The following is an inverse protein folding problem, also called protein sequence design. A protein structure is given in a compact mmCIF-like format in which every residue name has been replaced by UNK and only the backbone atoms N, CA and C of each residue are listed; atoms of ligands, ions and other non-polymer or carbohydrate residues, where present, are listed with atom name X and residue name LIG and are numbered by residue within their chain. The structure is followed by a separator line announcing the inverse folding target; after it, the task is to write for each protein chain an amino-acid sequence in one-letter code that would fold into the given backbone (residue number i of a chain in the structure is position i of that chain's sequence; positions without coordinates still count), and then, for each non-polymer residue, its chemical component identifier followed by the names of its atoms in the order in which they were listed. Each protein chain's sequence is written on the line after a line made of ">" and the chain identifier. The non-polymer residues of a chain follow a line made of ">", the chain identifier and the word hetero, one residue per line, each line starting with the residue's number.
data_IF_771956119322
#
_entry.id   IF_771956119322
#
_cell.length_a   1.000
_cell.length_b   1.000
_cell.length_c   1.000
_cell.angle_alpha   90.00
_cell.angle_beta   90.00
_cell.angle_gamma   90.00
#
_symmetry.space_group_name_H-M   'P 1'
#
loop_
_entity.id
_entity.type
_entity.pdbx_description
1 polymer ?
#
# COMPACT_ATOMS: atom_id res chain seq x y z
N UNK A 1 -61.43 21.00 15.25
CA UNK A 1 -61.03 21.16 13.91
C UNK A 1 -60.01 21.74 13.51
N UNK A 2 -58.59 20.75 13.99
CA UNK A 2 -57.74 20.77 12.66
C UNK A 2 -57.02 21.81 11.82
N UNK A 3 -55.76 21.76 12.05
CA UNK A 3 -54.34 21.24 11.05
C UNK A 3 -53.10 21.69 11.68
N UNK A 4 -52.64 20.93 12.51
CA UNK A 4 -51.01 21.28 12.91
C UNK A 4 -50.39 20.45 11.83
N UNK A 5 -49.73 21.13 10.69
CA UNK A 5 -48.67 20.65 10.08
C UNK A 5 -47.45 19.93 10.62
N UNK A 6 -47.14 18.85 10.34
CA UNK A 6 -46.41 18.32 11.02
C UNK A 6 -45.22 17.79 9.63
N UNK A 7 -44.38 18.82 9.74
CA UNK A 7 -42.50 18.64 8.66
C UNK A 7 -42.17 17.24 9.11
N UNK A 8 -42.68 16.11 8.70
CA UNK A 8 -42.00 14.96 8.46
C UNK A 8 -40.41 15.26 7.87
N UNK A 9 -39.33 15.04 8.78
CA UNK A 9 -38.01 14.72 8.32
C UNK A 9 -38.29 13.55 8.00
N UNK A 10 -38.05 13.66 6.62
CA UNK A 10 -37.18 12.66 5.28
C UNK A 10 -36.00 11.99 5.89
N UNK A 11 -35.67 11.11 6.17
CA UNK A 11 -34.33 10.60 6.23
C UNK A 11 -33.78 10.30 5.10
N UNK A 12 -32.42 10.92 4.77
CA UNK A 12 -31.99 11.31 3.03
C UNK A 12 -31.38 9.69 3.21
N UNK A 13 -31.66 8.51 2.86
CA UNK A 13 -30.91 7.83 2.63
C UNK A 13 -29.65 8.11 1.78
N UNK A 14 -28.80 7.43 2.58
CA UNK A 14 -27.31 7.81 1.36
C UNK A 14 -27.06 6.96 0.51
N UNK A 15 -27.62 6.79 -1.08
CA UNK A 15 -27.21 6.25 -2.01
C UNK A 15 -25.59 6.02 -2.23
N UNK A 16 -25.19 4.06 -1.67
CA UNK A 16 -24.22 3.63 -1.52
C UNK A 16 -24.51 3.56 -3.49
N UNK A 17 -23.77 4.86 -3.88
CA UNK A 17 -23.16 4.82 -5.11
C UNK A 17 -22.40 3.73 -5.56
N UNK A 18 -22.07 2.33 -6.03
CA UNK A 18 -21.62 1.33 -6.26
C UNK A 18 -20.40 2.31 -7.09
N UNK A 19 -19.00 2.71 -7.06
CA UNK A 19 -18.18 2.93 -7.96
C UNK A 19 -18.51 2.08 -9.54
N UNK A 20 -18.12 3.07 -10.68
CA UNK A 20 -18.66 2.27 -11.96
C UNK A 20 -17.34 1.53 -12.44
N UNK A 21 -16.81 0.93 -11.56
CA UNK A 21 -15.61 0.40 -12.01
C UNK A 21 -15.62 -1.32 -11.20
N UNK A 22 -15.33 -2.40 -11.55
CA UNK A 22 -15.13 -3.71 -10.34
C UNK A 22 -14.40 -3.16 -8.86
N UNK A 23 -14.38 -4.00 -8.11
CA UNK A 23 -13.66 -4.05 -7.30
C UNK A 23 -12.44 -4.94 -6.91
N UNK A 24 -11.45 -3.90 -6.91
CA UNK A 24 -10.00 -4.81 -6.94
C UNK A 24 -9.45 -5.62 -5.52
N UNK A 25 -8.95 -6.79 -5.59
CA UNK A 25 -8.55 -7.13 -4.87
C UNK A 25 -7.32 -7.63 -4.76
N UNK A 26 -6.15 -8.09 -4.03
CA UNK A 26 -5.07 -8.81 -3.66
C UNK A 26 -5.32 -10.55 -3.04
N UNK A 27 -4.86 -11.02 -4.35
CA UNK A 27 -4.41 -12.66 -4.21
C UNK A 27 -2.73 -13.34 -4.03
N UNK A 28 -2.52 -14.01 -2.99
CA UNK A 28 -1.55 -14.34 -2.43
C UNK A 28 -1.58 -16.07 -2.54
N UNK A 29 -0.32 -16.12 -2.00
CA UNK A 29 0.18 -18.15 -2.16
C UNK A 29 0.21 -18.26 -3.66
N UNK A 30 0.30 -17.78 -4.63
CA UNK A 30 0.18 -18.47 -6.18
C UNK A 30 1.60 -19.65 -6.51
N UNK A 31 1.36 -20.10 -7.04
CA UNK A 31 2.51 -21.15 -6.97
C UNK A 31 3.58 -20.61 -8.46
N UNK A 32 4.31 -20.60 -8.02
CA UNK A 32 5.50 -20.00 -8.49
C UNK A 32 5.86 -20.10 -10.40
N UNK A 33 4.74 -22.10 -10.64
CA UNK A 33 4.84 -22.33 -11.92
C UNK A 33 3.25 -22.30 -12.85
N UNK A 34 2.64 -20.98 -11.55
CA UNK A 34 1.87 -20.66 -12.52
C UNK A 34 1.96 -19.31 -13.49
N UNK A 35 1.14 -19.11 -14.86
CA UNK A 35 0.88 -18.16 -15.29
C UNK A 35 -0.38 -17.37 -15.57
N UNK A 36 -0.53 -16.27 -16.03
CA UNK A 36 -1.96 -15.58 -15.44
C UNK A 36 -3.46 -16.63 -16.35
N UNK A 37 -3.45 -17.38 -17.13
CA UNK A 37 -4.29 -18.31 -17.74
C UNK A 37 -4.79 -19.01 -16.64
N UNK A 38 -3.72 -20.10 -16.01
CA UNK A 38 -4.15 -20.92 -15.13
C UNK A 38 -4.92 -20.23 -14.16
N UNK A 39 -4.24 -19.11 -13.78
CA UNK A 39 -4.66 -18.61 -12.62
C UNK A 39 -6.04 -17.73 -12.69
N UNK A 40 -6.44 -17.40 -13.98
CA UNK A 40 -7.47 -16.96 -14.40
C UNK A 40 -8.92 -17.91 -14.62
N UNK A 41 -8.38 -18.91 -14.65
CA UNK A 41 -9.19 -20.49 -15.02
C UNK A 41 -9.49 -20.61 -13.35
N UNK A 42 -8.90 -20.52 -12.79
CA UNK A 42 -9.37 -21.11 -11.16
C UNK A 42 -9.67 -20.36 -10.43
N UNK A 43 -9.86 -19.24 -10.80
CA UNK A 43 -10.35 -18.36 -9.80
C UNK A 43 -11.66 -18.15 -10.52
N UNK A 44 -12.06 -18.08 -11.54
CA UNK A 44 -13.47 -18.42 -12.60
C UNK A 44 -14.29 -19.39 -12.29
N UNK A 45 -13.59 -20.52 -11.70
CA UNK A 45 -14.46 -22.06 -11.32
C UNK A 45 -14.76 -21.56 -10.03
N UNK A 46 -14.20 -21.16 -8.79
CA UNK A 46 -14.83 -20.86 -7.25
C UNK A 46 -15.18 -19.48 -7.62
N UNK A 47 -14.87 -18.64 -8.29
CA UNK A 47 -15.81 -17.32 -8.22
C UNK A 47 -16.86 -16.94 -9.44
N UNK A 48 -17.33 -17.74 -10.30
CA UNK A 48 -17.74 -17.44 -11.64
C UNK A 48 -18.86 -16.22 -11.62
N UNK A 49 -19.91 -16.42 -10.57
CA UNK A 49 -20.96 -15.12 -10.18
C UNK A 49 -20.00 -13.94 -10.35
N UNK A 50 -18.87 -13.69 -9.91
CA UNK A 50 -18.01 -12.34 -9.68
C UNK A 50 -17.40 -11.91 -10.47
N UNK A 51 -17.24 -12.49 -11.63
CA UNK A 51 -17.04 -12.16 -13.25
C UNK A 51 -15.44 -12.20 -12.92
N UNK A 52 -14.39 -12.56 -12.28
CA UNK A 52 -12.92 -12.52 -11.84
C UNK A 52 -12.29 -11.92 -13.50
N UNK A 53 -11.09 -10.76 -13.30
CA UNK A 53 -10.44 -10.48 -14.44
C UNK A 53 -8.98 -10.57 -13.42
N UNK A 54 -8.28 -11.21 -13.72
CA UNK A 54 -6.73 -11.03 -13.51
C UNK A 54 -6.36 -9.99 -14.32
N UNK A 55 -5.72 -9.07 -13.14
CA UNK A 55 -5.02 -7.70 -13.61
C UNK A 55 -3.34 -7.85 -13.73
N UNK A 56 -2.63 -8.25 -12.90
CA UNK A 56 -1.50 -8.36 -13.12
C UNK A 56 -0.81 -10.18 -12.17
N UNK A 57 -0.02 -10.22 -12.39
CA UNK A 57 0.93 -11.94 -11.68
C UNK A 57 2.15 -11.28 -11.81
N UNK A 58 2.82 -11.13 -10.05
CA UNK A 58 4.04 -11.10 -9.97
C UNK A 58 4.51 -11.53 -8.67
N UNK A 59 6.15 -12.13 -9.10
CA UNK A 59 6.76 -12.71 -7.25
C UNK A 59 6.35 -11.85 -6.29
N UNK A 60 6.36 -12.47 -5.15
CA UNK A 60 6.44 -11.78 -3.90
C UNK A 60 7.70 -11.63 -3.84
N UNK A 61 7.92 -10.64 -2.78
CA UNK A 61 8.91 -9.82 -2.40
C UNK A 61 10.27 -10.61 -1.89
N UNK A 62 9.96 -11.90 -1.38
CA UNK A 62 10.56 -13.66 -0.82
C UNK A 62 10.92 -14.44 -1.78
N UNK A 63 10.09 -14.26 -3.00
CA UNK A 63 10.22 -15.12 -4.26
C UNK A 63 9.98 -16.50 -3.89
N UNK A 64 8.92 -16.55 -3.04
CA UNK A 64 8.80 -18.16 -3.09
C UNK A 64 7.58 -17.91 -3.46
N UNK A 65 6.47 -17.53 -3.34
CA UNK A 65 5.19 -17.71 -4.48
C UNK A 65 5.00 -16.12 -5.22
N UNK A 66 4.14 -16.35 -5.98
CA UNK A 66 3.12 -15.09 -6.48
C UNK A 66 1.74 -14.29 -5.87
N UNK A 67 2.14 -13.07 -6.18
CA UNK A 67 0.47 -12.11 -5.86
C UNK A 67 -0.07 -11.89 -7.57
N UNK A 68 -1.00 -11.46 -7.19
CA UNK A 68 -1.80 -11.18 -8.72
C UNK A 68 -2.61 -10.19 -7.48
N UNK A 69 -3.35 -8.92 -8.40
CA UNK A 69 -4.51 -8.57 -8.27
C UNK A 69 -5.65 -8.66 -9.50
N UNK A 70 -6.92 -8.38 -9.01
CA UNK A 70 -7.94 -8.81 -9.56
C UNK A 70 -8.45 -7.83 -9.42
N UNK A 71 -9.40 -7.69 -10.62
CA UNK A 71 -10.84 -7.27 -10.37
C UNK A 71 -11.67 -7.81 -10.70
N UNK A 72 -12.96 -7.98 -9.78
CA UNK A 72 -14.06 -8.43 -9.64
C UNK A 72 -15.05 -7.65 -10.33
N UNK A 73 -16.47 -7.59 -11.51
CA UNK A 73 -16.79 -6.80 -12.02
C UNK A 73 -18.22 -6.96 -11.31
N UNK A 74 -18.65 -8.32 -10.63
CA UNK A 74 -19.44 -8.21 -9.55
C UNK A 74 -18.63 -8.78 -7.94
N UNK A 75 -18.32 -7.54 -7.44
CA UNK A 75 -17.85 -7.99 -6.37
C UNK A 75 -18.26 -8.60 -5.14
N UNK A 76 -17.48 -9.71 -4.51
CA UNK A 76 -18.59 -10.32 -3.87
C UNK A 76 -18.56 -9.23 -2.48
N UNK A 77 -19.80 -9.97 -2.11
CA UNK A 77 -20.53 -9.51 -0.79
C UNK A 77 -19.92 -8.39 0.54
N UNK A 78 -20.00 -7.40 0.69
CA UNK A 78 -19.46 -6.42 1.82
C UNK A 78 -19.00 -7.77 3.10
N UNK A 79 -19.48 -8.54 3.29
CA UNK A 79 -19.45 -9.65 4.28
C UNK A 79 -18.42 -10.55 3.78
N UNK A 80 -18.42 -10.98 2.91
CA UNK A 80 -17.47 -11.61 2.52
C UNK A 80 -15.81 -10.78 2.53
N UNK A 81 -16.21 -9.48 1.24
CA UNK A 81 -15.25 -8.68 1.45
C UNK A 81 -14.09 -8.09 2.64
N UNK A 82 -15.33 -8.28 3.78
CA UNK A 82 -14.84 -7.50 5.18
C UNK A 82 -13.41 -8.62 5.26
N UNK A 83 -13.28 -9.86 5.16
CA UNK A 83 -11.91 -10.75 5.82
C UNK A 83 -11.43 -11.33 4.74
N UNK A 84 -10.26 -11.98 4.56
CA UNK A 84 -9.52 -12.45 4.17
C UNK A 84 -10.44 -13.78 3.67
N UNK A 85 -10.55 -14.31 2.64
CA UNK A 85 -10.51 -15.71 2.51
C UNK A 85 -10.06 -16.40 1.16
N UNK A 86 -9.77 -17.49 1.28
CA UNK A 86 -9.50 -19.15 1.33
C UNK A 86 -10.10 -19.69 -0.45
N UNK A 87 -9.28 -19.86 -1.59
CA UNK A 87 -9.79 -20.43 -2.54
C UNK A 87 -8.64 -21.78 -2.37
N UNK A 88 -9.07 -23.13 -2.61
CA UNK A 88 -8.11 -24.51 -2.27
C UNK A 88 -7.42 -24.19 -3.63
N UNK A 89 -6.29 -24.91 -3.52
CA UNK A 89 -5.42 -25.14 -4.74
C UNK A 89 -5.79 -26.50 -5.70
N UNK A 90 -5.25 -26.69 -6.82
CA UNK A 90 -6.33 -28.10 -7.11
C UNK A 90 -5.61 -29.08 -6.84
N UNK A 91 -5.83 -30.51 -6.47
CA UNK A 91 -5.44 -31.72 -6.00
C UNK A 91 -4.81 -32.58 -7.00
N UNK A 92 -3.17 -32.27 -6.81
CA UNK A 92 -2.38 -32.73 -7.82
C UNK A 92 -1.86 -34.18 -6.98
N UNK A 93 -1.34 -35.54 -7.75
CA UNK A 93 -0.70 -36.66 -7.08
C UNK A 93 0.25 -36.60 -6.53
N UNK A 94 1.37 -35.49 -6.56
CA UNK A 94 2.22 -34.66 -6.09
C UNK A 94 1.98 -34.04 -4.62
N UNK A 95 0.74 -33.60 -4.52
CA UNK A 95 0.24 -33.05 -2.81
C UNK A 95 0.26 -33.70 -2.07
N UNK A 96 0.74 -35.21 -1.62
CA UNK A 96 0.61 -35.71 -0.49
C UNK A 96 2.25 -35.30 0.16
N UNK A 97 3.30 -34.92 -0.59
CA UNK A 97 4.60 -34.20 0.14
C UNK A 97 5.18 -33.33 0.16
N UNK A 98 4.60 -31.95 -0.20
CA UNK A 98 5.20 -30.51 -0.88
C UNK A 98 4.57 -29.77 0.80
N UNK A 99 5.34 -28.70 1.09
CA UNK A 99 5.17 -28.08 1.73
C UNK A 99 4.27 -26.66 1.35
N UNK A 100 3.62 -26.82 0.57
CA UNK A 100 3.13 -25.64 -0.72
C UNK A 100 1.74 -25.81 -0.75
N UNK A 101 0.97 -26.66 0.05
CA UNK A 101 -0.90 -27.01 0.13
C UNK A 101 -1.15 -25.89 0.31
N UNK A 102 -1.12 -24.33 0.76
CA UNK A 102 -1.50 -23.51 1.24
C UNK A 102 -2.54 -22.72 0.53
N UNK A 103 -3.38 -22.97 0.96
CA UNK A 103 -5.07 -22.12 -0.10
C UNK A 103 -4.22 -20.89 -0.90
N UNK A 104 -5.20 -20.45 -1.92
CA UNK A 104 -4.90 -19.11 -2.42
C UNK A 104 -5.41 -18.31 -1.27
N UNK A 105 -5.38 -16.84 -1.00
CA UNK A 105 -5.29 -15.99 0.20
C UNK A 105 -5.79 -14.88 -0.19
N UNK A 106 -7.22 -14.43 -0.64
CA UNK A 106 -8.21 -13.25 -1.36
C UNK A 106 -7.88 -11.90 -0.70
N UNK A 107 -7.59 -11.02 -0.19
CA UNK A 107 -8.25 -9.69 0.57
C UNK A 107 -8.09 -8.79 -0.25
N UNK A 108 -9.06 -7.83 0.13
CA UNK A 108 -9.50 -6.47 -0.41
C UNK A 108 -8.52 -5.04 0.68
N UNK A 109 -7.84 -5.19 1.52
CA UNK A 109 -7.22 -4.61 2.31
C UNK A 109 -5.99 -4.11 2.12
N UNK A 110 -5.11 -5.10 1.29
CA UNK A 110 -3.52 -4.42 1.09
C UNK A 110 -2.68 -4.43 1.74
N UNK A 111 -3.16 -4.92 3.19
CA UNK A 111 -1.97 -4.77 4.61
C UNK A 111 -0.37 -5.51 3.73
N UNK A 112 0.57 -5.02 4.57
CA UNK A 112 1.38 -5.37 4.40
C UNK A 112 2.31 -5.15 2.63
N UNK A 113 3.20 -5.63 2.28
CA UNK A 113 3.56 -5.49 1.05
C UNK A 113 2.97 -6.79 0.01
N UNK A 114 3.08 -5.50 -1.40
CA UNK A 114 2.26 -6.18 -2.34
C UNK A 114 2.92 -5.75 -3.87
N UNK A 115 3.38 -6.98 -4.31
CA UNK A 115 4.16 -6.42 -5.27
C UNK A 115 3.16 -6.12 -6.99
N UNK A 116 3.13 -5.53 -7.25
CA UNK A 116 2.51 -5.33 -8.69
C UNK A 116 2.58 -5.52 -10.16
N UNK A 117 3.87 -5.23 -10.36
CA UNK A 117 5.03 -5.55 -10.83
C UNK A 117 6.30 -6.32 -11.25
N UNK A 118 6.67 -7.52 -11.34
CA UNK A 118 8.00 -7.66 -11.20
C UNK A 118 8.85 -7.99 -12.63
N UNK A 119 9.75 -7.32 -13.14
CA UNK A 119 10.40 -7.44 -13.98
C UNK A 119 11.05 -9.11 -14.09
N UNK A 120 11.40 -9.61 -15.23
CA UNK A 120 12.39 -10.67 -15.69
C UNK A 120 13.72 -10.71 -14.03
N UNK A 121 14.28 -11.60 -13.86
CA UNK A 121 15.37 -11.36 -13.26
C UNK A 121 16.68 -10.79 -13.65
N UNK A 122 16.90 -11.12 -14.97
CA UNK A 122 17.88 -10.19 -15.93
C UNK A 122 18.13 -8.82 -16.10
N UNK A 123 16.86 -8.03 -16.34
CA UNK A 123 16.16 -6.98 -16.63
C UNK A 123 15.99 -6.31 -14.97
N UNK A 124 15.75 -6.95 -13.56
CA UNK A 124 15.44 -6.05 -12.61
C UNK A 124 16.78 -5.33 -12.28
N UNK A 125 16.38 -4.18 -12.36
CA UNK A 125 17.64 -3.60 -11.86
C UNK A 125 16.75 -2.62 -10.46
N UNK A 126 15.97 -2.14 -10.41
CA UNK A 126 15.72 -1.20 -9.03
C UNK A 126 14.55 -1.86 -8.60
N UNK A 127 14.05 -1.74 -7.26
CA UNK A 127 13.02 -1.83 -6.05
C UNK A 127 12.13 -0.44 -6.27
N UNK A 128 11.35 -0.16 -6.18
CA UNK A 128 10.19 0.71 -6.37
C UNK A 128 8.87 0.82 -5.20
N UNK A 129 9.06 1.41 -3.93
CA UNK A 129 8.17 0.61 -2.80
C UNK A 129 7.20 1.89 -2.62
N UNK A 130 5.48 2.01 -2.86
CA UNK A 130 5.42 3.42 -2.41
C UNK A 130 4.59 3.33 -1.12
N UNK A 131 4.21 3.59 -0.10
CA UNK A 131 3.57 3.47 1.38
C UNK A 131 3.00 4.64 1.36
N UNK A 132 1.24 4.25 1.71
CA UNK A 132 0.03 4.76 1.95
C UNK A 132 0.17 5.86 2.85
N UNK A 133 -0.80 6.95 3.40
CA UNK A 133 -0.72 7.96 4.07
C UNK A 133 -2.28 7.38 5.61
N UNK A 134 -2.47 8.06 6.10
CA UNK A 134 -3.19 7.92 7.38
C UNK A 134 -4.58 7.38 6.57
N UNK A 135 -5.35 6.43 6.73
CA UNK A 135 -6.42 5.76 6.55
C UNK A 135 -6.67 5.41 5.27
N UNK A 136 -4.93 5.51 4.53
CA UNK A 136 -5.35 5.35 2.60
C UNK A 136 -5.02 3.76 2.56
N UNK A 137 -6.06 3.37 1.83
CA UNK A 137 -6.28 1.65 1.70
C UNK A 137 -4.72 1.76 0.54
N UNK A 138 -4.16 1.07 0.26
CA UNK A 138 -2.19 0.75 -0.29
C UNK A 138 -2.94 0.66 -1.67
N UNK A 139 -3.80 0.07 -2.38
CA UNK A 139 -3.76 0.08 -3.52
C UNK A 139 -4.50 1.48 -3.90
N UNK A 140 -5.85 1.56 -3.25
CA UNK A 140 -6.77 2.75 -3.42
C UNK A 140 -6.07 4.11 -3.44
N UNK A 141 -4.90 3.91 -2.96
CA UNK A 141 -4.27 6.03 -2.92
C UNK A 141 -3.52 5.99 -4.07
N UNK A 142 -3.39 5.08 -4.96
CA UNK A 142 -2.65 5.77 -6.06
C UNK A 142 -3.16 4.75 -7.60
N UNK A 143 -4.53 4.61 -7.01
CA UNK A 143 -5.94 4.53 -8.04
C UNK A 143 -6.40 5.97 -8.65
N UNK A 144 -7.12 5.40 -9.52
CA UNK A 144 -8.11 6.89 -10.42
C UNK A 144 -9.39 6.96 -8.87
N UNK A 145 -9.98 8.09 -8.90
CA UNK A 145 -11.08 7.60 -7.81
C UNK A 145 -12.41 7.68 -8.00
N UNK A 146 -12.66 7.32 -9.78
CA UNK A 146 -13.66 6.79 -10.47
C UNK A 146 -13.58 5.83 -11.55
N UNK A 147 -12.28 5.24 -11.40
CA UNK A 147 -11.55 4.83 -12.82
C UNK A 147 -11.23 3.29 -12.26
N UNK A 148 -10.51 2.68 -12.94
CA UNK A 148 -9.65 1.31 -12.49
C UNK A 148 -8.22 1.51 -12.93
N UNK A 149 -7.53 2.31 -13.69
CA UNK A 149 -6.59 2.91 -13.57
C UNK A 149 -5.46 3.24 -12.51
N UNK A 150 -4.20 2.17 -11.86
CA UNK A 150 -3.17 2.58 -11.04
C UNK A 150 -2.20 2.71 -11.77
N UNK A 151 -1.75 3.66 -11.36
CA UNK A 151 -0.35 4.32 -12.50
C UNK A 151 0.47 3.62 -11.80
N UNK A 152 0.88 3.25 -10.58
CA UNK A 152 1.73 2.52 -10.31
C UNK A 152 1.82 1.03 -10.89
N UNK A 153 0.96 0.47 -11.37
CA UNK A 153 0.74 -0.96 -11.83
C UNK A 153 0.93 -0.65 -13.34
N UNK A 154 -0.18 -0.06 -13.92
CA UNK A 154 -0.54 0.26 -15.02
C UNK A 154 -0.09 1.08 -16.20
N UNK A 155 1.02 1.78 -15.73
CA UNK A 155 2.35 2.65 -16.71
C UNK A 155 3.20 2.76 -15.90
N UNK A 156 3.81 3.04 -14.88
CA UNK A 156 5.07 3.22 -14.33
C UNK A 156 6.15 2.12 -14.59
N UNK A 157 5.87 0.82 -14.90
CA UNK A 157 6.45 -0.39 -15.31
C UNK A 157 6.96 -0.02 -16.77
N UNK A 158 5.96 0.21 -17.72
CA UNK A 158 6.23 0.90 -18.91
C UNK A 158 7.15 2.25 -19.11
N UNK A 159 7.02 2.83 -18.37
CA UNK A 159 8.00 4.04 -18.72
C UNK A 159 9.68 3.79 -17.45
N UNK A 160 9.61 2.67 -16.95
CA UNK A 160 11.03 3.02 -16.50
C UNK A 160 11.71 1.07 -16.78
N UNK A 161 12.00 1.77 -18.53
CA UNK A 161 12.48 1.07 -19.13
C UNK A 161 14.32 0.93 -18.80
N UNK A 162 14.96 -0.43 -19.19
CA UNK A 162 16.32 -0.70 -19.55
C UNK A 162 16.92 0.41 -20.53
N UNK A 163 17.73 0.65 -20.88
CA UNK A 163 18.23 1.63 -22.40
C UNK A 163 18.50 0.04 -23.17
N UNK A 164 18.83 -0.81 -22.79
CA UNK A 164 19.74 -2.01 -23.77
C UNK A 164 18.69 -2.73 -24.23
N UNK A 165 18.01 -3.87 -23.01
CA UNK A 165 17.19 -4.40 -23.42
C UNK A 165 15.79 -4.23 -23.62
N UNK A 166 15.28 -2.39 -23.27
CA UNK A 166 13.96 -1.80 -24.13
C UNK A 166 13.04 -2.40 -23.31
N UNK A 167 12.91 -3.25 -21.65
CA UNK A 167 12.14 -3.57 -21.50
C UNK A 167 12.48 -3.37 -20.31
N UNK A 168 10.90 -3.27 -19.32
CA UNK A 168 10.46 -3.07 -18.03
C UNK A 168 12.00 -3.20 -17.29
N UNK A 169 12.94 -2.33 -16.31
CA UNK A 169 13.36 -2.88 -15.40
C UNK A 169 13.19 -2.68 -13.62
N UNK A 170 11.81 -2.11 -13.51
CA UNK A 170 11.64 -1.99 -11.71
C UNK A 170 10.64 -2.72 -11.53
N UNK A 171 11.15 -3.78 -10.23
CA UNK A 171 10.21 -4.09 -9.31
C UNK A 171 9.08 -3.26 -8.90
N UNK A 172 7.89 -3.26 -8.52
CA UNK A 172 7.22 -1.96 -8.36
C UNK A 172 6.38 -2.80 -6.94
N UNK A 173 5.97 -1.81 -5.98
CA UNK A 173 5.18 -2.80 -4.65
C UNK A 173 4.92 -1.88 -4.15
N UNK A 174 3.76 -1.63 -3.26
CA UNK A 174 3.17 -1.10 -2.46
C UNK A 174 2.99 -1.32 -1.10
N UNK A 175 3.15 -0.73 -0.12
CA UNK A 175 2.77 -1.23 1.36
C UNK A 175 1.62 -0.45 2.31
N UNK A 176 0.89 -1.19 1.93
CA UNK A 176 -0.54 -1.02 3.37
C UNK A 176 0.16 -1.27 4.78
N UNK A 177 -0.33 -0.52 5.80
CA UNK A 177 -0.36 -0.43 7.20
C UNK A 177 -1.71 -0.19 7.52
N UNK A 178 -1.93 -0.64 8.98
CA UNK A 178 -3.55 -0.21 9.61
C UNK A 178 -3.42 1.18 10.24
N UNK A 179 -4.03 1.65 9.55
CA UNK A 179 -3.96 3.20 10.04
C UNK A 179 -5.08 3.89 9.54
N UNK A 180 -6.21 3.06 9.64
CA UNK A 180 -8.01 3.65 9.46
C UNK A 180 -8.16 4.57 10.96
N UNK A 181 -8.79 5.56 10.84
CA UNK A 181 -9.13 6.68 11.22
C UNK A 181 -10.07 6.10 12.02
N UNK A 182 -11.25 6.37 11.74
CA UNK A 182 -13.07 6.14 11.98
C UNK A 182 -12.95 4.61 12.62
N UNK A 183 -13.51 4.73 13.81
CA UNK A 183 -13.85 3.57 14.49
C UNK A 183 -12.53 2.78 14.52
N UNK A 184 -11.21 3.27 14.74
CA UNK A 184 -10.12 2.40 14.43
C UNK A 184 -9.42 2.14 16.19
N UNK A 185 -9.38 0.94 16.25
CA UNK A 185 -8.86 0.16 17.73
C UNK A 185 -7.20 0.44 17.97
N UNK A 186 -6.80 0.84 16.99
CA UNK A 186 -5.11 0.90 16.88
C UNK A 186 -4.43 1.69 17.27
N UNK A 187 -3.71 2.07 18.52
CA UNK A 187 -2.93 2.51 19.36
C UNK A 187 -1.69 3.00 18.79
N UNK A 188 -1.42 2.75 17.65
CA UNK A 188 -0.14 2.64 16.68
C UNK A 188 0.64 3.85 16.34
N UNK A 189 1.47 4.44 16.82
CA UNK A 189 2.15 5.81 16.43
C UNK A 189 3.32 5.49 15.15
N UNK A 190 4.20 6.65 15.04
CA UNK A 190 5.10 6.60 13.67
C UNK A 190 5.97 5.46 13.95
N UNK A 191 6.71 5.24 15.35
CA UNK A 191 7.80 4.45 15.88
C UNK A 191 7.34 2.81 15.58
N UNK A 192 6.00 2.58 15.65
CA UNK A 192 5.37 1.35 15.38
C UNK A 192 5.08 0.75 13.90
N UNK A 193 4.96 2.02 13.59
CA UNK A 193 4.62 2.23 11.78
C UNK A 193 5.40 1.96 11.25
N UNK A 194 6.72 2.49 11.47
CA UNK A 194 7.94 2.67 10.80
C UNK A 194 8.70 1.55 11.25
N UNK A 195 9.00 0.18 12.59
CA UNK A 195 9.29 -0.91 12.85
C UNK A 195 8.82 -1.76 12.19
N UNK A 196 7.42 -1.80 11.67
CA UNK A 196 6.69 -2.82 10.87
C UNK A 196 6.77 -2.82 9.64
N UNK A 197 7.18 -1.50 8.90
CA UNK A 197 7.94 -0.88 6.93
C UNK A 197 9.26 -1.60 7.48
N UNK A 198 10.26 -1.45 8.12
CA UNK A 198 10.88 -1.80 8.60
C UNK A 198 11.53 -3.26 8.50
N UNK A 199 10.86 -3.77 9.16
CA UNK A 199 11.13 -5.52 9.32
C UNK A 199 10.28 -6.17 7.26
N UNK A 200 9.52 -5.74 7.05
CA UNK A 200 9.05 -5.73 5.74
C UNK A 200 10.42 -6.06 4.66
N UNK A 201 10.50 -4.51 4.72
CA UNK A 201 12.02 -4.23 3.46
C UNK A 201 13.18 -4.56 3.72
N UNK A 202 13.65 -6.18 5.02
CA UNK A 202 14.75 -6.66 5.20
C UNK A 202 14.28 -7.58 3.87
N UNK A 203 13.36 -8.16 3.60
CA UNK A 203 12.68 -9.23 2.67
C UNK A 203 14.10 -9.00 1.54
N UNK A 204 13.98 -7.37 0.89
CA UNK A 204 15.03 -6.68 0.04
C UNK A 204 16.18 -7.28 -0.09
N UNK A 205 16.72 -7.29 0.77
CA UNK A 205 18.29 -7.33 1.16
C UNK A 205 18.92 -9.14 1.09
N UNK A 206 17.74 -9.97 1.63
CA UNK A 206 17.47 -11.12 1.26
C UNK A 206 18.10 -11.80 -0.16
N UNK A 207 17.64 -11.24 -0.69
CA UNK A 207 17.93 -11.76 -2.61
C UNK A 207 18.90 -11.50 -2.84
N UNK A 208 19.96 -12.74 -3.69
CA UNK A 208 21.59 -13.02 -3.98
C UNK A 208 22.21 -11.54 -4.68
N UNK A 209 21.07 -10.79 -4.97
CA UNK A 209 21.24 -9.12 -5.22
C UNK A 209 20.95 -7.81 -4.41
N UNK A 210 20.87 -7.51 -3.77
CA UNK A 210 20.89 -5.95 -3.35
C UNK A 210 20.71 -4.81 -4.84
N UNK A 211 19.68 -4.31 -4.61
CA UNK A 211 19.30 -3.34 -5.91
C UNK A 211 19.00 -1.99 -5.22
N UNK A 212 19.03 -0.79 -6.09
CA UNK A 212 18.94 -0.16 -5.35
C UNK A 212 17.74 0.24 -5.38
N UNK A 213 17.21 0.79 -4.23
CA UNK A 213 15.47 0.98 -3.48
C UNK A 213 15.18 2.65 -3.87
N UNK A 214 14.20 2.47 -3.84
CA UNK A 214 13.39 4.06 -4.29
C UNK A 214 11.99 3.82 -3.73
N UNK A 215 12.03 4.84 -2.30
CA UNK A 215 11.00 4.60 -1.27
C UNK A 215 9.86 6.12 -1.75
N UNK A 216 8.87 5.89 -2.08
CA UNK A 216 7.64 6.45 -2.17
C UNK A 216 6.78 6.62 -0.99
N UNK A 217 6.64 8.03 -0.58
CA UNK A 217 5.84 8.46 0.77
C UNK A 217 4.88 9.44 0.45
N UNK A 218 3.60 8.90 0.76
CA UNK A 218 2.07 10.03 0.39
C UNK A 218 1.67 10.05 1.83
N UNK A 219 1.65 11.55 2.36
CA UNK A 219 1.05 12.33 3.48
C UNK A 219 1.62 11.09 4.82
N UNK A 220 1.34 11.01 5.42
CA UNK A 220 1.85 10.09 6.53
C UNK A 220 2.94 8.94 6.42
N UNK A 221 2.40 8.09 5.35
CA UNK A 221 3.48 7.56 4.43
C UNK A 221 5.23 8.09 4.62
N UNK A 222 5.46 9.66 4.25
CA UNK A 222 6.30 9.92 4.00
C UNK A 222 7.00 10.26 5.66
N UNK A 223 6.39 10.18 6.44
CA UNK A 223 6.69 10.59 7.77
C UNK A 223 7.08 8.63 8.37
N UNK A 224 6.74 7.92 7.94
CA UNK A 224 7.14 6.79 8.14
C UNK A 224 8.22 6.23 7.45
N UNK A 225 8.75 6.78 6.03
CA UNK A 225 9.96 6.57 5.31
C UNK A 225 11.00 7.18 6.50
N UNK A 226 10.74 8.36 6.32
CA UNK A 226 11.58 9.74 7.13
C UNK A 226 12.31 8.50 8.45
N UNK A 227 11.41 8.10 9.59
CA UNK A 227 11.65 7.45 10.41
C UNK A 227 12.55 6.38 10.33
N UNK A 228 12.16 5.49 9.38
CA UNK A 228 12.42 4.36 9.20
C UNK A 228 13.75 4.31 8.57
N UNK A 229 14.23 5.78 7.94
CA UNK A 229 15.22 5.86 7.42
C UNK A 229 16.07 6.35 8.68
N UNK A 230 16.15 6.86 9.11
CA UNK A 230 16.63 7.63 10.94
C UNK A 230 16.77 5.78 11.61
N UNK A 231 16.15 5.57 11.99
CA UNK A 231 16.19 3.69 12.51
C UNK A 231 17.29 3.45 11.67
N UNK A 232 17.31 2.93 11.00
CA UNK A 232 18.74 2.33 9.71
C UNK A 232 20.13 3.01 9.71
N UNK A 233 19.94 4.61 9.57
CA UNK A 233 20.85 5.59 10.18
C UNK A 233 22.23 4.84 11.18
N UNK A 234 20.85 4.61 12.29
CA UNK A 234 21.65 4.87 13.56
C UNK A 234 22.02 3.42 14.29
N UNK A 235 21.50 1.99 13.51
CA UNK A 235 22.16 1.21 13.70
C UNK A 235 22.83 0.34 13.28
N UNK A 236 23.51 -0.59 14.21
CA UNK A 236 25.03 -1.10 13.94
C UNK A 236 25.10 -2.54 13.52
N UNK A 237 23.33 -3.16 13.02
CA UNK A 237 23.04 -4.22 12.38
C UNK A 237 23.94 -4.07 11.01
N UNK A 238 24.59 -5.19 10.63
CA UNK A 238 25.20 -5.41 9.01
C UNK A 238 23.64 -5.30 7.94
N UNK A 239 22.66 -6.08 8.37
CA UNK A 239 21.56 -6.28 7.68
C UNK A 239 20.55 -4.68 7.65
N UNK A 240 20.48 -4.00 8.28
CA UNK A 240 19.76 -2.55 8.41
C UNK A 240 20.88 -1.53 7.46
N UNK A 241 22.71 -1.78 7.62
CA UNK A 241 23.42 -1.23 6.71
C UNK A 241 23.55 -1.45 5.49
N UNK A 242 23.33 -2.46 5.50
CA UNK A 242 22.78 -3.08 4.24
C UNK A 242 21.90 -2.40 3.46
N UNK A 243 20.73 -2.58 3.81
CA UNK A 243 19.16 -2.17 3.34
C UNK A 243 19.36 -0.39 3.37
N UNK A 244 20.28 0.18 4.28
CA UNK A 244 20.19 1.90 4.85
C UNK A 244 20.84 2.19 3.03
N UNK A 245 21.95 1.19 2.94
CA UNK A 245 22.68 1.47 1.63
C UNK A 245 21.85 1.37 -0.03
N UNK A 246 21.06 0.50 0.91
CA UNK A 246 20.29 0.07 -0.79
C UNK A 246 19.08 1.36 -0.85
N UNK A 247 18.82 1.72 -0.17
CA UNK A 247 18.07 3.25 -0.43
C UNK A 247 18.40 3.76 -0.96
N UNK A 248 18.60 4.47 -1.83
CA UNK A 248 19.14 5.66 -3.11
C UNK A 248 18.16 6.86 -3.36
N UNK A 249 16.91 6.42 -3.83
CA UNK A 249 15.87 7.77 -3.67
C UNK A 249 14.48 7.89 -2.87
N UNK A 250 14.11 8.82 -2.78
CA UNK A 250 12.91 9.03 -2.04
C UNK A 250 12.00 10.23 -2.61
N UNK A 251 10.93 9.97 -2.94
CA UNK A 251 9.67 10.49 -3.50
C UNK A 251 8.77 10.95 -1.94
N UNK A 252 8.42 12.35 -2.03
CA UNK A 252 7.46 12.39 -1.06
C UNK A 252 6.54 12.82 -1.83
N UNK A 253 5.16 13.05 -1.63
CA UNK A 253 3.71 13.45 -2.17
C UNK A 253 2.49 13.83 -0.78
N UNK A 254 2.59 15.18 -0.77
CA UNK A 254 1.84 15.80 0.42
C UNK A 254 2.04 15.50 1.75
N UNK A 255 3.65 15.34 1.78
CA UNK A 255 4.09 14.68 3.13
C UNK A 255 3.82 16.01 4.37
N UNK A 256 3.11 15.59 4.99
CA UNK A 256 2.86 17.11 6.18
C UNK A 256 4.29 17.02 7.03
N UNK A 257 5.66 17.52 6.58
CA UNK A 257 6.81 17.96 7.00
C UNK A 257 6.87 18.35 8.35
N UNK A 258 6.27 19.08 8.47
CA UNK A 258 5.99 20.67 9.47
C UNK A 258 4.77 20.51 10.24
N UNK A 259 4.08 19.90 9.91
CA UNK A 259 2.39 19.36 10.24
C UNK A 259 1.28 19.89 8.92
N UNK A 260 0.21 19.36 9.31
CA UNK A 260 -1.21 19.79 8.99
C UNK A 260 -2.29 20.08 9.40
N UNK A 261 -3.07 21.22 9.05
CA UNK A 261 -4.70 20.80 10.03
C UNK A 261 -5.16 19.89 10.21
N UNK A 262 -5.32 19.41 11.11
CA UNK A 262 -6.33 18.32 11.77
C UNK A 262 -7.31 18.25 12.32
N UNK A 263 -7.86 19.47 11.85
CA UNK A 263 -9.63 20.27 12.41
C UNK A 263 -10.20 18.91 11.99
N UNK A 264 -10.51 19.01 10.73
CA UNK A 264 -11.08 17.50 9.92
C UNK A 264 -10.67 16.12 10.48
N UNK A 265 -9.80 15.87 10.99
CA UNK A 265 -9.57 14.26 11.50
C UNK A 265 -10.00 14.62 12.91
N UNK A 266 -10.07 15.21 14.03
CA UNK A 266 -10.70 15.48 15.03
C UNK A 266 -11.82 14.41 15.20
N UNK A 267 -13.00 15.15 14.89
CA UNK A 267 -14.47 14.33 14.83
C UNK A 267 -13.91 12.97 14.69
N UNK A 268 -13.35 12.56 13.38
CA UNK A 268 -13.11 11.06 13.07
C UNK A 268 -12.85 10.05 14.36
N UNK A 269 -11.71 10.46 14.95
CA UNK A 269 -11.09 10.12 15.99
C UNK A 269 -11.96 10.08 17.23
N UNK A 270 -12.50 11.08 17.37
CA UNK A 270 -12.98 11.81 18.95
C UNK A 270 -11.43 11.55 19.90
N UNK A 271 -11.95 11.14 21.35
CA UNK A 271 -11.13 10.52 22.54
C UNK A 271 -10.44 9.34 22.19
N UNK A 272 -10.37 8.36 20.60
CA UNK A 272 -10.33 6.99 20.12
C UNK A 272 -8.70 6.99 20.40
N UNK A 273 -8.35 5.24 20.14
CA UNK A 273 -6.91 4.97 20.88
C UNK A 273 -5.90 5.82 19.53
N UNK A 274 -6.65 5.63 18.52
CA UNK A 274 -5.26 6.49 17.62
C UNK A 274 -5.50 7.89 17.39
N UNK A 275 -6.27 8.83 18.22
CA UNK A 275 -6.05 10.37 18.67
C UNK A 275 -4.57 11.18 18.48
N UNK A 276 -3.88 10.11 19.81
CA UNK A 276 -2.03 10.36 19.30
C UNK A 276 -1.46 10.46 18.08
N UNK A 277 -1.77 9.74 17.03
CA UNK A 277 -1.39 9.81 15.75
C UNK A 277 -1.85 10.92 15.15
N UNK A 278 -3.13 10.87 15.43
CA UNK A 278 -3.69 12.27 14.67
C UNK A 278 -3.30 13.75 15.18
N UNK A 279 -3.09 13.27 16.49
CA UNK A 279 -1.90 14.82 17.24
C UNK A 279 -0.77 14.85 16.44
N UNK A 280 -0.13 13.66 16.44
CA UNK A 280 1.15 13.92 15.92
C UNK A 280 1.61 14.22 14.90
N UNK A 281 0.76 14.21 13.71
CA UNK A 281 0.77 15.21 12.75
C UNK A 281 0.13 16.22 12.24
N UNK A 282 -0.26 17.16 13.40
CA UNK A 282 -0.86 18.28 13.67
C UNK A 282 0.31 19.44 13.55
N UNK A 283 -0.08 20.76 13.08
CA UNK A 283 1.03 21.90 13.47
C UNK A 283 1.28 21.58 14.80
N UNK A 284 2.68 22.33 15.06
CA UNK A 284 3.45 22.45 15.67
C UNK A 284 3.69 21.52 16.87
N UNK A 285 3.71 19.81 16.19
CA UNK A 285 4.69 19.05 16.58
C UNK A 285 6.02 18.71 16.63
N UNK A 286 5.98 18.35 18.56
CA UNK A 286 6.97 18.23 19.02
C UNK A 286 7.88 16.79 18.03
N UNK A 287 6.97 15.95 17.61
CA UNK A 287 7.13 15.14 17.10
C UNK A 287 7.66 14.96 15.47
N UNK A 288 7.06 15.54 14.76
CA UNK A 288 7.58 16.45 13.51
C UNK A 288 8.99 17.41 13.76
N UNK A 289 9.17 17.81 14.74
CA UNK A 289 10.16 18.76 14.77
C UNK A 289 11.30 17.83 15.10
N UNK A 290 11.42 17.02 15.88
CA UNK A 290 12.42 16.17 15.91
C UNK A 290 12.59 14.72 14.48
N UNK A 291 11.47 14.56 14.20
CA UNK A 291 11.54 13.94 12.94
C UNK A 291 12.34 15.13 11.72
N UNK A 292 12.19 15.72 11.82
CA UNK A 292 12.98 16.89 10.86
C UNK A 292 14.28 16.91 11.22
N UNK A 293 14.65 17.71 12.20
CA UNK A 293 16.29 17.76 12.51
C UNK A 293 17.05 16.25 12.31
N UNK A 294 16.51 15.16 12.75
CA UNK A 294 17.15 14.00 12.86
C UNK A 294 17.16 13.26 11.25
N UNK A 295 16.24 13.77 10.66
CA UNK A 295 15.78 13.31 9.45
C UNK A 295 17.17 14.08 7.69
N UNK A 296 17.57 15.24 8.56
CA UNK A 296 18.42 16.05 7.58
C UNK A 296 20.01 15.26 7.40
N UNK A 297 20.70 14.84 8.55
CA UNK A 297 21.82 14.07 8.58
C UNK A 297 21.60 12.72 7.75
N UNK A 298 20.82 12.18 7.34
CA UNK A 298 20.39 11.09 7.31
C UNK A 298 20.88 11.11 5.90
N UNK A 299 20.59 11.93 5.33
CA UNK A 299 20.55 12.19 3.34
C UNK A 299 22.16 11.92 2.97
N UNK A 300 23.17 12.73 3.87
CA UNK A 300 24.12 12.47 3.89
C UNK A 300 25.15 13.15 2.98
N UNK A 301 25.79 13.15 2.07
CA UNK A 301 26.18 14.51 1.50
C UNK A 301 25.62 14.30 -0.04
N UNK A 302 25.93 15.09 -1.13
CA UNK A 302 24.91 15.31 -2.42
C UNK A 302 25.70 14.38 -3.30
N UNK A 303 24.46 13.13 -4.03
CA UNK A 303 24.90 12.03 -4.29
C UNK A 303 24.33 10.84 -3.87
N UNK A 304 24.55 10.80 -2.36
CA UNK A 304 24.15 9.60 -1.65
C UNK A 304 22.70 9.41 -1.54
N UNK A 305 21.84 10.16 -1.50
CA UNK A 305 20.81 10.27 -1.46
C UNK A 305 19.64 11.40 -2.22
N UNK A 306 18.88 11.23 -3.45
CA UNK A 306 18.05 12.01 -3.67
C UNK A 306 16.61 11.66 -2.79
N UNK A 307 16.28 13.45 -3.40
CA UNK A 307 14.91 13.47 -2.66
C UNK A 307 13.88 13.98 -3.53
N UNK A 308 12.88 13.96 -4.12
CA UNK A 308 11.79 14.87 -4.78
C UNK A 308 10.61 15.01 -3.86
N UNK A 309 9.99 15.76 -4.13
CA UNK A 309 9.17 16.45 -3.06
C UNK A 309 7.72 16.81 -4.03
N UNK A 310 6.64 16.40 -3.65
CA UNK A 310 5.64 17.10 -4.82
C UNK A 310 4.27 17.30 -3.51
N UNK A 311 3.34 18.56 -4.01
CA UNK A 311 2.59 18.90 -2.50
C UNK A 311 1.65 19.42 -3.84
N UNK A 312 0.56 19.18 -2.88
CA UNK A 312 -1.24 19.83 -2.94
C UNK A 312 -1.54 21.14 -3.37
N UNK A 313 -1.78 21.92 -4.31
CA UNK A 313 -1.98 23.45 -4.61
C UNK A 313 -3.31 23.46 -4.54
N UNK A 314 -4.53 22.68 -4.37
CA UNK A 314 -6.12 23.00 -4.08
C UNK A 314 -6.60 21.70 -2.66
N UNK A 315 -7.33 22.44 -1.94
CA UNK A 315 -7.81 21.65 -1.09
C UNK A 315 -8.59 20.19 -1.34
N UNK A 316 -8.41 19.23 -0.60
CA UNK A 316 -8.89 18.21 -0.44
C UNK A 316 -10.79 18.20 -0.21
N UNK A 317 -11.45 17.55 -0.74
CA UNK A 317 -12.75 16.88 -0.38
C UNK A 317 -13.05 16.74 0.86
N UNK A 318 -12.42 15.96 2.01
CA UNK A 318 -12.31 16.47 3.52
C UNK A 318 -11.82 17.44 4.26
N UNK A 319 -11.11 18.33 3.74
CA UNK A 319 -10.78 20.03 4.42
C UNK A 319 -12.21 20.56 3.82
N UNK A 320 -12.59 20.39 3.00
CA UNK A 320 -13.67 21.26 2.19
C UNK A 320 -15.15 21.24 3.02
N UNK A 321 -14.94 20.28 3.94
CA UNK A 321 -16.33 19.50 4.83
C UNK A 321 -16.93 20.11 6.07
N UNK A 322 -15.35 21.19 6.57
CA UNK A 322 -15.13 21.54 7.86
C UNK A 322 -16.06 22.97 7.94
#
# INVERSE_FOLDING_TARGET
>A
MASSLNNGSVPQSQSLRTPKGGSTFRIRGIPLNWDMDQLQRHIELHESASQPVVKSLAAEIDGHFKTATINFLNPPSPVQAAKPWYIPLPETDESKLAVSNLPLRLDGGFLGITTLFSPPVEDHDIDVIAVSGLGGHAYGSFKDKDGNYMWLQDALPSDLINTHSHRPMTRVMIYGHKSNVYKSRSVQDIDDLSTALHSNLLALIQAPRTRPIILMGHSLGGLIVKKTLITLSKSCSQEDQKLFRAIYGIVFFGVPHSGMDIESLIPMVDDGPNFPLVKSIGTMSPVLDQLQEEFHPVLGRQGDREIVCFYETAESPTAQQV
#
